data_IF_092152687043
#
_entry.id   IF_092152687043
#
_cell.length_a   1.000
_cell.length_b   1.000
_cell.length_c   1.000
_cell.angle_alpha   90.00
_cell.angle_beta   90.00
_cell.angle_gamma   90.00
#
_symmetry.space_group_name_H-M   'P 1'
#
loop_
_entity.id
_entity.type
_entity.pdbx_description
1 polymer ?
#
# COMPACT_ATOMS: atom_id res chain seq x y z
N UNK A 1 54.33 36.55 5.14
CA UNK A 1 53.30 36.50 3.86
C UNK A 1 51.84 37.00 4.97
N UNK A 2 51.10 37.73 5.17
CA UNK A 2 50.42 37.82 4.84
C UNK A 2 49.40 37.04 4.42
N UNK A 3 47.91 37.64 5.06
CA UNK A 3 47.07 38.47 4.69
C UNK A 3 46.17 38.66 6.10
N UNK A 4 45.86 39.11 6.58
CA UNK A 4 44.50 39.86 7.04
C UNK A 4 43.41 40.82 6.31
N UNK A 5 42.44 39.97 6.56
CA UNK A 5 41.06 41.22 5.92
C UNK A 5 40.30 41.12 7.08
N UNK A 6 39.93 42.78 7.25
CA UNK A 6 38.79 43.49 8.14
C UNK A 6 37.71 43.24 7.18
N UNK A 7 36.32 43.59 8.07
CA UNK A 7 35.37 44.17 7.80
C UNK A 7 34.70 45.13 8.92
N UNK A 8 34.76 46.53 8.81
CA UNK A 8 34.26 46.90 9.35
C UNK A 8 32.88 47.82 9.03
N UNK A 9 31.98 47.90 9.89
CA UNK A 9 30.58 48.62 10.26
C UNK A 9 30.64 49.66 8.89
N UNK A 10 29.03 49.83 8.31
CA UNK A 10 28.88 51.03 8.51
C UNK A 10 26.58 51.34 8.57
N UNK A 11 26.12 52.23 8.88
CA UNK A 11 24.76 52.35 9.03
C UNK A 11 24.38 53.43 8.12
N UNK A 12 23.06 53.28 7.22
CA UNK A 12 22.47 54.80 6.99
C UNK A 12 21.13 54.42 7.47
N UNK A 13 20.27 55.16 8.25
CA UNK A 13 18.91 55.59 8.43
C UNK A 13 18.31 56.31 7.34
N UNK A 14 17.15 56.20 7.10
CA UNK A 14 16.81 57.08 6.32
C UNK A 14 14.79 57.47 6.56
N UNK A 15 14.62 58.26 7.23
CA UNK A 15 13.34 58.61 7.75
C UNK A 15 12.69 59.46 6.28
N UNK A 16 11.50 59.15 6.37
CA UNK A 16 10.81 60.39 5.54
C UNK A 16 9.21 59.98 6.23
N UNK A 17 8.55 61.03 7.41
CA UNK A 17 6.83 60.94 7.64
C UNK A 17 6.17 61.83 6.48
N UNK A 18 4.98 61.17 6.11
CA UNK A 18 3.81 61.59 5.70
C UNK A 18 3.40 63.03 5.93
N UNK A 19 1.76 62.48 4.38
CA UNK A 19 0.68 64.19 4.88
C UNK A 19 0.19 63.11 3.77
N UNK A 20 -1.42 63.05 4.62
CA UNK A 20 -2.52 63.29 4.68
C UNK A 20 -3.80 63.37 3.49
N UNK A 21 -4.94 63.31 3.24
CA UNK A 21 -6.15 63.01 4.51
C UNK A 21 -6.99 62.48 3.63
N UNK A 22 -8.39 62.22 3.99
CA UNK A 22 -9.28 62.61 5.23
C UNK A 22 -10.55 61.32 5.06
N UNK A 23 -11.15 60.67 6.23
CA UNK A 23 -12.46 60.38 6.42
C UNK A 23 -13.21 59.85 5.19
N UNK A 24 -14.06 58.91 5.12
CA UNK A 24 -15.22 58.42 4.70
C UNK A 24 -15.81 57.54 5.17
N UNK A 25 -16.82 57.37 6.10
CA UNK A 25 -18.03 56.69 6.96
C UNK A 25 -18.41 55.53 6.24
N UNK A 26 -18.64 54.31 6.72
CA UNK A 26 -19.13 52.84 6.12
C UNK A 26 -20.60 52.68 6.16
N UNK A 27 -21.25 52.23 5.16
CA UNK A 27 -22.59 52.36 4.99
C UNK A 27 -22.63 50.69 5.59
N UNK A 28 -23.57 50.52 6.80
CA UNK A 28 -24.32 48.79 7.00
C UNK A 28 -24.99 48.35 5.86
N UNK A 29 -24.40 47.37 5.27
CA UNK A 29 -25.05 46.13 4.81
C UNK A 29 -26.64 45.39 5.15
N UNK A 30 -27.45 45.43 5.03
CA UNK A 30 -28.73 44.54 5.51
C UNK A 30 -28.49 42.60 5.69
N UNK A 31 -28.71 42.80 6.38
CA UNK A 31 -29.26 40.96 7.05
C UNK A 31 -29.41 40.18 5.49
N UNK A 32 -28.50 39.35 5.81
CA UNK A 32 -28.00 38.33 4.63
C UNK A 32 -28.14 36.76 5.75
N UNK A 33 -29.35 36.26 5.29
CA UNK A 33 -29.67 35.35 5.61
C UNK A 33 -29.20 34.29 5.80
N UNK A 34 -28.55 33.71 7.67
CA UNK A 34 -27.70 32.35 8.22
C UNK A 34 -28.00 31.46 6.57
N UNK A 35 -27.70 31.04 5.88
CA UNK A 35 -27.42 29.81 4.91
C UNK A 35 -26.57 28.80 6.12
N UNK A 36 -27.43 27.84 5.89
CA UNK A 36 -27.09 26.29 7.19
C UNK A 36 -25.79 26.12 6.57
N UNK A 37 -24.80 25.55 7.79
CA UNK A 37 -23.56 24.99 7.45
C UNK A 37 -24.36 23.56 7.08
N UNK A 38 -24.26 23.12 5.77
CA UNK A 38 -24.51 21.50 4.93
C UNK A 38 -23.08 21.28 5.28
N UNK A 39 -23.12 20.44 6.13
CA UNK A 39 -21.92 19.46 6.52
C UNK A 39 -21.64 18.78 5.56
N UNK A 40 -20.90 18.78 4.44
CA UNK A 40 -20.93 17.63 3.39
C UNK A 40 -20.48 16.58 4.00
N UNK A 41 -20.99 15.41 4.39
CA UNK A 41 -20.49 14.20 4.74
C UNK A 41 -20.21 13.60 3.39
N UNK A 42 -18.71 14.32 3.47
CA UNK A 42 -18.19 13.23 1.94
C UNK A 42 -18.08 11.47 2.43
N UNK A 43 -19.32 11.12 1.70
CA UNK A 43 -19.92 9.07 1.75
C UNK A 43 -18.58 8.97 0.57
N UNK A 44 -17.28 9.59 0.93
CA UNK A 44 -16.03 8.62 0.23
C UNK A 44 -16.13 6.72 0.69
N UNK A 45 -15.84 6.27 -0.33
CA UNK A 45 -16.11 4.63 0.01
C UNK A 45 -15.60 4.56 0.87
N UNK A 46 -15.67 3.77 1.74
CA UNK A 46 -15.03 2.82 3.19
C UNK A 46 -14.29 2.40 2.08
N UNK A 47 -12.65 2.14 2.41
CA UNK A 47 -12.01 1.16 1.63
C UNK A 47 -12.13 0.18 1.64
N UNK A 48 -13.22 -0.99 0.99
CA UNK A 48 -13.17 -2.33 0.91
C UNK A 48 -11.85 -2.95 1.20
N UNK A 49 -11.48 -3.31 1.99
CA UNK A 49 -9.99 -3.69 2.25
C UNK A 49 -10.74 -5.63 2.32
N UNK A 50 -10.85 -5.69 1.36
CA UNK A 50 -11.18 -6.52 0.56
C UNK A 50 -9.85 -7.78 -0.31
N UNK A 51 -9.50 -9.11 -0.05
CA UNK A 51 -8.61 -9.86 -0.16
C UNK A 51 -9.12 -10.06 -1.96
N UNK A 52 -8.16 -9.87 -2.65
CA UNK A 52 -8.45 -10.16 -4.14
C UNK A 52 -7.38 -11.61 -4.25
N UNK A 53 -7.40 -12.18 -5.80
CA UNK A 53 -7.07 -12.93 -5.64
C UNK A 53 -6.42 -12.94 -7.40
N UNK A 54 -5.58 -14.15 -7.42
CA UNK A 54 -4.84 -14.41 -9.17
C UNK A 54 -5.40 -15.61 -9.52
N UNK A 55 -5.69 -15.68 -10.31
CA UNK A 55 -5.89 -17.37 -11.16
C UNK A 55 -4.47 -18.39 -10.55
N UNK A 56 -3.33 -17.76 -10.83
CA UNK A 56 -2.28 -18.72 -10.00
C UNK A 56 -3.12 -19.33 -8.01
N UNK A 57 -3.80 -18.65 -7.62
CA UNK A 57 -4.21 -19.29 -6.20
C UNK A 57 -3.14 -18.40 -5.22
N UNK A 58 -3.03 -17.23 -5.87
CA UNK A 58 -2.18 -15.93 -5.07
C UNK A 58 -3.34 -15.16 -4.19
N UNK A 59 -3.04 -14.25 -3.39
CA UNK A 59 -4.29 -13.94 -2.93
C UNK A 59 -3.18 -12.19 -2.31
N UNK A 60 -3.86 -11.56 -2.47
CA UNK A 60 -3.37 -10.04 -1.85
C UNK A 60 -4.50 -8.97 -1.42
N UNK A 61 -3.88 -8.70 0.01
CA UNK A 61 -4.70 -7.46 0.84
C UNK A 61 -4.21 -6.60 1.12
N UNK A 62 -4.80 -5.75 0.39
CA UNK A 62 -4.22 -4.32 0.47
C UNK A 62 -4.28 -3.36 1.65
N UNK A 63 -3.41 -3.08 2.48
CA UNK A 63 -3.01 -2.60 3.77
C UNK A 63 -3.02 -0.82 3.72
N UNK A 64 -2.90 -0.42 5.21
CA UNK A 64 -3.22 1.72 5.43
C UNK A 64 -1.71 1.17 4.85
N UNK A 65 -1.46 2.52 3.92
CA UNK A 65 -0.32 3.06 3.83
C UNK A 65 0.34 2.59 2.21
N UNK A 66 -0.72 2.16 1.13
CA UNK A 66 -0.39 1.46 -0.26
C UNK A 66 0.88 0.20 -0.19
N UNK A 67 0.45 -0.71 0.95
CA UNK A 67 1.28 -1.83 0.76
C UNK A 67 0.65 -2.91 0.94
N UNK A 68 0.79 -3.84 0.33
CA UNK A 68 0.32 -5.06 -0.27
C UNK A 68 0.91 -6.67 0.48
N UNK A 69 0.00 -7.48 1.49
CA UNK A 69 0.23 -7.68 2.01
C UNK A 69 -0.21 -9.61 1.08
N UNK A 70 1.05 -10.58 0.18
CA UNK A 70 0.74 -11.27 -0.30
C UNK A 70 0.80 -12.85 0.15
N UNK A 71 -0.25 -14.03 -0.04
CA UNK A 71 -0.07 -15.01 -0.06
C UNK A 71 -0.37 -16.29 -0.45
N UNK A 72 -0.84 -17.37 -0.17
CA UNK A 72 -1.39 -18.66 -0.89
C UNK A 72 -2.63 -18.78 -0.43
N UNK A 73 -3.98 -19.19 -1.22
CA UNK A 73 -5.01 -19.44 -0.70
C UNK A 73 -5.07 -20.96 0.13
N UNK A 74 -6.67 -21.16 0.64
CA UNK A 74 -6.72 -22.56 1.25
C UNK A 74 -6.64 -23.64 0.48
N UNK A 75 -7.12 -23.41 -1.51
CA UNK A 75 -7.60 -24.07 -2.21
C UNK A 75 -5.80 -24.43 -2.41
N UNK A 76 -4.82 -23.60 -2.57
CA UNK A 76 -3.78 -24.28 -3.04
C UNK A 76 -2.53 -24.68 -1.89
N UNK A 77 -3.05 -24.28 -1.01
CA UNK A 77 -2.50 -25.35 0.23
C UNK A 77 -2.59 -26.74 0.61
N UNK A 78 -3.72 -27.11 0.35
CA UNK A 78 -4.82 -28.06 0.17
C UNK A 78 -3.92 -28.80 -1.25
N UNK A 79 -3.99 -28.22 -1.92
CA UNK A 79 -3.10 -28.97 -3.14
C UNK A 79 -1.66 -29.31 -3.17
N UNK A 80 -1.14 -28.17 -2.21
CA UNK A 80 -0.27 -28.76 -1.95
C UNK A 80 0.23 -29.98 -1.16
N UNK A 81 -0.09 -29.81 0.29
CA UNK A 81 -0.16 -30.55 1.07
C UNK A 81 0.26 -30.32 1.97
N UNK A 82 1.69 -30.96 3.12
CA UNK A 82 2.33 -30.42 4.16
C UNK A 82 3.54 -29.38 4.31
N UNK A 83 3.50 -28.47 3.42
CA UNK A 83 4.61 -27.26 3.26
C UNK A 83 5.89 -27.73 4.37
N UNK A 84 7.39 -27.97 3.27
CA UNK A 84 8.05 -28.48 4.10
C UNK A 84 9.07 -27.03 4.13
N UNK A 85 9.04 -26.28 2.90
CA UNK A 85 10.17 -25.65 2.63
C UNK A 85 9.63 -24.16 1.70
N UNK A 86 10.16 -22.97 2.23
CA UNK A 86 9.85 -21.68 1.49
C UNK A 86 10.89 -21.19 1.04
N UNK A 87 10.86 -20.74 -0.09
CA UNK A 87 11.54 -19.80 -0.92
C UNK A 87 11.46 -18.55 -1.56
N UNK A 88 11.63 -17.65 -0.50
CA UNK A 88 10.77 -15.95 -0.15
C UNK A 88 12.14 -15.42 -1.14
N UNK A 89 12.15 -13.97 -1.52
CA UNK A 89 12.52 -13.07 -2.15
C UNK A 89 13.59 -12.12 -0.84
N UNK A 90 14.48 -11.63 -1.38
CA UNK A 90 15.12 -10.47 -0.61
C UNK A 90 13.86 -9.43 -0.36
N UNK A 91 13.98 -8.43 1.03
CA UNK A 91 13.78 -7.36 1.21
C UNK A 91 14.51 -6.22 -0.09
N UNK A 92 13.50 -5.75 -0.59
CA UNK A 92 14.28 -4.43 -1.55
C UNK A 92 14.43 -4.79 -3.06
N UNK A 93 13.93 -6.17 -3.01
CA UNK A 93 13.32 -7.00 -4.36
C UNK A 93 12.13 -6.07 -5.34
N UNK A 94 12.31 -5.66 -6.64
CA UNK A 94 11.35 -5.52 -7.56
C UNK A 94 10.99 -6.67 -8.51
N UNK A 95 9.56 -6.18 -8.50
CA UNK A 95 8.84 -7.37 -9.04
C UNK A 95 8.05 -6.85 -9.56
N UNK A 96 7.99 -7.64 -11.30
CA UNK A 96 6.77 -7.08 -12.21
C UNK A 96 5.53 -8.31 -11.84
N UNK A 97 4.19 -7.50 -11.94
CA UNK A 97 3.59 -8.16 -12.36
C UNK A 97 3.67 -9.81 -13.04
N UNK A 98 3.13 -10.90 -11.94
CA UNK A 98 3.34 -12.58 -12.94
C UNK A 98 4.87 -12.27 -12.96
N UNK A 99 6.07 -12.04 -12.31
CA UNK A 99 7.21 -12.01 -12.26
C UNK A 99 7.17 -13.40 -10.78
N UNK A 100 8.30 -14.62 -11.52
CA UNK A 100 8.25 -15.61 -10.01
C UNK A 100 9.22 -14.48 -8.92
N UNK A 101 8.80 -14.90 -7.91
CA UNK A 101 9.69 -14.68 -6.82
C UNK A 101 10.03 -15.54 -6.16
N UNK A 102 9.18 -16.86 -5.90
CA UNK A 102 9.54 -17.80 -4.90
C UNK A 102 9.15 -18.49 -5.26
N UNK A 103 9.61 -19.93 -4.53
CA UNK A 103 8.73 -21.10 -4.39
C UNK A 103 8.12 -22.08 -3.59
N UNK A 104 7.16 -22.97 -2.96
CA UNK A 104 6.54 -23.36 -1.34
C UNK A 104 7.15 -25.11 -2.73
N UNK A 105 7.75 -25.58 -1.44
CA UNK A 105 7.86 -27.09 -1.16
C UNK A 105 7.46 -28.13 -0.29
N UNK A 106 6.78 -29.04 -0.90
CA UNK A 106 5.86 -30.40 0.05
C UNK A 106 6.82 -31.75 -0.04
N UNK A 107 6.09 -32.38 0.67
CA UNK A 107 6.82 -34.04 0.47
C UNK A 107 6.17 -34.35 -0.81
N UNK A 108 5.16 -33.56 -1.43
CA UNK A 108 4.15 -34.18 -2.61
C UNK A 108 4.16 -33.18 -3.71
N UNK A 109 4.45 -32.48 -3.77
CA UNK A 109 4.64 -31.33 -4.91
C UNK A 109 5.22 -29.93 -4.53
N UNK A 110 5.88 -29.52 -5.54
CA UNK A 110 6.60 -28.29 -5.34
C UNK A 110 5.50 -26.86 -6.38
N UNK A 111 5.39 -25.63 -5.97
CA UNK A 111 4.77 -24.93 -6.82
C UNK A 111 5.40 -23.81 -6.63
N UNK A 112 5.89 -22.57 -7.50
CA UNK A 112 6.09 -21.68 -7.73
C UNK A 112 5.48 -20.07 -7.61
N UNK A 113 5.49 -19.38 -7.18
CA UNK A 113 4.73 -18.14 -6.72
C UNK A 113 5.13 -16.97 -7.23
N UNK A 114 4.52 -16.59 -7.87
CA UNK A 114 3.84 -15.24 -8.90
C UNK A 114 3.79 -14.21 -8.27
N UNK A 115 4.24 -12.67 -8.68
CA UNK A 115 4.13 -11.65 -7.99
C UNK A 115 2.43 -11.25 -8.63
N UNK A 116 1.54 -10.85 -8.00
CA UNK A 116 0.09 -10.44 -8.14
C UNK A 116 0.45 -9.21 -9.07
N UNK A 117 1.50 -8.27 -8.48
CA UNK A 117 1.26 -6.98 -8.64
C UNK A 117 3.01 -6.60 -9.05
N UNK A 118 3.06 -5.41 -9.61
CA UNK A 118 4.44 -4.65 -9.69
C UNK A 118 4.16 -3.96 -8.78
N UNK A 119 6.05 -3.79 -8.45
CA UNK A 119 6.06 -3.14 -6.94
C UNK A 119 7.59 -3.72 -6.11
N UNK A 120 7.50 -3.83 -4.96
CA UNK A 120 9.18 -3.96 -4.37
C UNK A 120 8.70 -4.02 -3.16
N UNK A 121 9.28 -5.67 -2.53
CA UNK A 121 9.41 -6.21 -1.66
C UNK A 121 9.71 -5.47 -0.02
N UNK A 122 8.71 -5.56 0.73
CA UNK A 122 9.14 -4.13 1.80
C UNK A 122 9.39 -5.39 3.13
N UNK A 123 8.90 -6.11 2.83
CA UNK A 123 9.09 -7.28 4.39
C UNK A 123 8.76 -8.69 3.95
N UNK A 124 9.47 -9.60 4.33
CA UNK A 124 9.24 -11.25 4.13
C UNK A 124 8.40 -11.90 5.53
N UNK A 125 8.21 -13.07 5.47
CA UNK A 125 7.60 -13.54 6.51
C UNK A 125 8.74 -14.80 7.05
N UNK A 126 10.02 -14.31 8.12
CA UNK A 126 10.86 -14.73 8.41
C UNK A 126 10.20 -15.85 9.51
N UNK A 127 8.98 -16.67 10.46
CA UNK A 127 8.88 -16.95 10.78
C UNK A 127 8.40 -18.42 9.98
N UNK A 128 8.57 -18.13 8.65
CA UNK A 128 8.02 -19.44 7.86
C UNK A 128 9.44 -20.49 7.40
N UNK A 129 10.73 -19.19 7.86
CA UNK A 129 11.58 -20.62 8.07
C UNK A 129 12.34 -21.36 8.93
N UNK A 130 11.79 -21.31 10.20
CA UNK A 130 11.58 -22.16 11.40
C UNK A 130 10.47 -22.79 11.51
N UNK A 131 8.82 -22.33 10.42
CA UNK A 131 7.84 -23.28 10.78
C UNK A 131 7.02 -23.01 9.28
N UNK A 132 7.42 -23.46 8.15
CA UNK A 132 6.81 -23.68 7.09
C UNK A 132 5.27 -24.01 7.39
N UNK A 133 4.69 -25.04 7.88
CA UNK A 133 3.32 -25.24 8.57
C UNK A 133 2.87 -23.96 8.26
N UNK A 134 2.94 -22.96 8.78
CA UNK A 134 1.91 -21.71 8.92
C UNK A 134 0.94 -21.50 7.91
N UNK A 135 2.14 -21.66 6.88
CA UNK A 135 1.31 -21.78 5.26
C UNK A 135 -0.36 -22.93 5.28
N UNK A 136 0.00 -23.84 5.59
CA UNK A 136 -1.18 -24.54 5.64
C UNK A 136 -2.05 -24.42 7.02
N UNK A 137 -1.98 -23.86 8.17
CA UNK A 137 -2.47 -23.41 9.49
C UNK A 137 -3.42 -22.21 9.18
N UNK A 138 -2.38 -21.25 8.55
CA UNK A 138 -3.34 -20.34 8.88
C UNK A 138 -2.74 -19.19 7.87
N UNK A 139 -2.65 -19.72 6.60
CA UNK A 139 -2.51 -19.82 5.11
C UNK A 139 -2.91 -17.89 4.66
N UNK A 140 -4.06 -17.13 5.31
CA UNK A 140 -4.62 -15.51 5.32
C UNK A 140 -4.44 -14.67 6.56
N UNK A 141 -3.67 -15.61 7.26
CA UNK A 141 -3.03 -14.85 8.57
C UNK A 141 -1.83 -15.23 8.58
N UNK A 142 -1.58 -15.77 9.92
CA UNK A 142 0.71 -16.06 9.92
C UNK A 142 0.89 -16.39 8.71
N UNK A 143 0.32 -17.29 7.88
CA UNK A 143 0.83 -17.61 6.98
C UNK A 143 1.12 -16.86 5.56
N UNK A 144 1.47 -15.52 5.71
CA UNK A 144 1.13 -14.23 4.43
C UNK A 144 2.80 -14.93 4.44
N UNK A 145 3.12 -14.44 2.97
CA UNK A 145 4.46 -14.87 2.30
C UNK A 145 5.53 -13.43 2.14
N UNK A 146 4.71 -12.67 1.43
CA UNK A 146 5.45 -10.88 1.23
C UNK A 146 4.87 -9.96 1.76
N UNK A 147 5.46 -8.90 1.84
CA UNK A 147 4.76 -7.82 1.60
C UNK A 147 5.41 -6.48 0.95
N UNK A 148 4.97 -6.26 -0.02
CA UNK A 148 5.44 -5.23 -1.05
C UNK A 148 4.39 -3.92 -1.62
N UNK A 149 4.99 -3.03 -1.86
CA UNK A 149 4.58 -2.27 -2.24
C UNK A 149 3.89 -2.19 -3.70
N UNK A 150 2.47 -1.10 -3.49
CA UNK A 150 2.46 -1.14 -4.93
C UNK A 150 2.45 0.05 -5.83
N UNK A 151 3.32 -0.41 -7.41
CA UNK A 151 4.10 0.42 -7.90
C UNK A 151 2.79 0.77 -9.19
N UNK A 152 2.28 -0.15 -9.17
CA UNK A 152 0.35 0.77 -10.01
C UNK A 152 -0.53 -0.22 -9.39
N UNK A 153 -1.60 0.78 -8.44
CA UNK A 153 -2.58 0.63 -7.96
C UNK A 153 -3.55 0.01 -8.76
N UNK A 154 -3.65 0.77 -9.90
CA UNK A 154 -4.56 -0.20 -11.01
C UNK A 154 -5.03 -1.50 -11.71
N UNK A 155 -3.62 -2.06 -11.31
CA UNK A 155 -3.40 -3.44 -11.41
C UNK A 155 -4.34 -4.99 -10.39
N UNK A 156 -4.63 -3.95 -8.69
CA UNK A 156 -5.80 -4.05 -8.33
C UNK A 156 -7.41 -4.60 -8.82
N UNK A 157 -7.39 -4.10 -9.46
CA UNK A 157 -8.72 -4.15 -9.98
C UNK A 157 -9.14 -4.87 -11.06
N UNK A 158 -7.72 -5.58 -11.67
CA UNK A 158 -8.25 -7.05 -12.76
C UNK A 158 -8.15 -7.99 -12.04
N UNK A 159 -7.91 -8.00 -10.40
CA UNK A 159 -7.60 -9.26 -9.51
C UNK A 159 -9.42 -9.93 -8.95
N UNK A 160 -9.52 -10.86 -9.43
CA UNK A 160 -10.67 -11.64 -8.48
C UNK A 160 -11.25 -11.17 -7.31
N UNK A 161 -11.98 -10.49 -7.16
CA UNK A 161 -12.39 -10.63 -5.66
C UNK A 161 -12.95 -12.49 -5.47
N UNK A 162 -13.12 -11.83 -3.70
CA UNK A 162 -13.21 -13.51 -3.09
C UNK A 162 -14.67 -14.06 -3.70
N UNK A 163 -15.41 -13.27 -4.12
CA UNK A 163 -17.12 -13.88 -4.63
C UNK A 163 -16.39 -14.88 -6.01
N UNK A 164 -15.79 -13.64 -6.83
CA UNK A 164 -14.87 -14.92 -7.73
C UNK A 164 -14.18 -15.57 -8.27
N UNK A 165 -13.48 -16.07 -7.48
CA UNK A 165 -12.86 -16.49 -6.86
C UNK A 165 -13.26 -17.95 -6.51
N UNK A 166 -14.21 -17.98 -5.79
CA UNK A 166 -15.04 -19.32 -5.09
C UNK A 166 -15.58 -20.13 -6.21
N UNK A 167 -16.49 -18.71 -7.30
CA UNK A 167 -16.98 -19.47 -8.40
C UNK A 167 -15.91 -20.12 -9.44
N UNK A 168 -15.02 -19.79 -9.41
CA UNK A 168 -13.55 -19.82 -10.04
C UNK A 168 -13.10 -21.22 -9.76
N UNK A 169 -13.12 -21.13 -8.76
CA UNK A 169 -12.40 -23.31 -7.28
C UNK A 169 -13.64 -23.90 -8.12
N UNK A 170 -14.83 -23.75 -7.84
CA UNK A 170 -15.84 -24.42 -8.35
C UNK A 170 -15.73 -24.80 -9.58
N UNK A 171 -15.90 -24.33 -10.20
CA UNK A 171 -15.55 -24.03 -12.25
C UNK A 171 -14.42 -25.12 -12.28
N UNK A 172 -13.20 -25.16 -11.63
CA UNK A 172 -12.46 -26.51 -11.65
C UNK A 172 -12.70 -27.48 -10.91
N UNK A 173 -13.28 -27.92 -10.40
CA UNK A 173 -13.67 -29.05 -9.29
C UNK A 173 -15.12 -30.04 -9.83
N UNK A 174 -15.55 -29.76 -10.74
CA UNK A 174 -16.62 -29.99 -11.58
C UNK A 174 -16.09 -30.68 -12.87
#
# INVERSE_FOLDING_TARGET
MALRVARSVRAAVCSLSAISAPNAPCPPRPWGLRAGAVRALCTGPVLLSGRKFTDKHEWVTKENGGVGTVGISNFAQEALGDVVYCSLPEVGTKLNKQEKFGALESVKAASELYSPLSGEVTEINEALAENPGLVNKSCYEDGWLIKMTLSNPSELDELMSEEAYEKYIKSIEE
#
